data_IF_743054507391
#
_entry.id   IF_743054507391
#
_cell.length_a   1.000
_cell.length_b   1.000
_cell.length_c   1.000
_cell.angle_alpha   90.00
_cell.angle_beta   90.00
_cell.angle_gamma   90.00
#
_symmetry.space_group_name_H-M   'P 1'
#
loop_
_entity.id
_entity.type
_entity.pdbx_description
1 polymer ?
#
# COMPACT_ATOMS: atom_id res chain seq x y z
N UNK A 1 4.23 -11.67 -22.61
CA UNK A 1 5.56 -11.10 -22.30
C UNK A 1 6.35 -11.69 -21.58
N UNK A 2 7.13 -12.22 -21.58
CA UNK A 2 7.47 -13.03 -20.99
C UNK A 2 8.73 -12.23 -19.82
N UNK A 3 8.38 -12.56 -18.61
CA UNK A 3 9.36 -11.90 -17.27
C UNK A 3 10.92 -12.34 -17.54
N UNK A 4 11.72 -11.22 -17.14
CA UNK A 4 13.20 -11.23 -17.48
C UNK A 4 13.37 -12.16 -16.42
N UNK A 5 12.89 -12.56 -15.12
CA UNK A 5 13.41 -13.30 -13.90
C UNK A 5 12.56 -14.17 -13.81
N UNK A 6 13.01 -15.59 -13.29
CA UNK A 6 11.64 -16.82 -13.32
C UNK A 6 10.86 -16.12 -12.20
N UNK A 7 9.70 -16.30 -12.09
CA UNK A 7 8.48 -15.76 -11.02
C UNK A 7 9.06 -17.04 -9.45
N UNK A 8 8.85 -16.29 -8.34
CA UNK A 8 9.65 -17.16 -7.01
C UNK A 8 8.83 -18.00 -6.98
N UNK A 9 8.80 -18.85 -6.65
CA UNK A 9 8.05 -20.33 -5.89
C UNK A 9 8.01 -20.48 -4.52
N UNK A 10 7.46 -20.84 -3.90
CA UNK A 10 7.05 -21.23 -2.70
C UNK A 10 8.32 -21.08 -1.54
N UNK A 11 9.27 -22.04 -2.05
CA UNK A 11 10.62 -22.27 -1.49
C UNK A 11 11.68 -20.88 -1.61
N UNK A 12 11.08 -20.24 -2.49
CA UNK A 12 12.08 -19.17 -2.66
C UNK A 12 11.54 -17.63 -1.77
N UNK A 13 10.05 -17.82 -1.57
CA UNK A 13 9.29 -16.97 -0.81
C UNK A 13 9.79 -17.76 0.87
N UNK A 14 10.02 -19.01 1.00
CA UNK A 14 10.55 -19.47 2.23
C UNK A 14 11.80 -18.68 2.86
N UNK A 15 12.57 -19.26 1.43
CA UNK A 15 13.89 -18.27 2.40
C UNK A 15 14.48 -17.15 1.91
N UNK A 16 13.29 -16.00 1.25
CA UNK A 16 13.44 -14.65 1.46
C UNK A 16 13.06 -13.95 2.55
N UNK A 17 11.55 -14.65 3.20
CA UNK A 17 11.05 -14.18 4.57
C UNK A 17 12.01 -15.04 5.53
N UNK A 18 13.36 -15.46 5.62
CA UNK A 18 14.12 -16.00 6.38
C UNK A 18 15.49 -15.05 6.58
N UNK A 19 15.62 -14.51 5.20
CA UNK A 19 17.00 -13.48 4.81
C UNK A 19 16.95 -12.15 5.69
N UNK A 20 17.96 -11.60 6.55
CA UNK A 20 18.06 -10.31 7.18
C UNK A 20 18.11 -9.26 6.37
N UNK A 21 18.57 -9.20 5.24
CA UNK A 21 19.42 -8.20 4.26
C UNK A 21 17.55 -7.82 3.91
N UNK A 22 16.65 -8.52 3.54
CA UNK A 22 15.27 -8.65 3.13
C UNK A 22 14.32 -7.92 4.52
N UNK A 23 14.50 -8.51 5.56
CA UNK A 23 13.69 -7.61 6.62
C UNK A 23 14.30 -5.98 6.67
N UNK A 24 15.61 -6.14 6.38
CA UNK A 24 16.48 -4.33 6.67
C UNK A 24 16.10 -3.71 5.23
N UNK A 25 15.94 -3.91 4.39
CA UNK A 25 15.32 -3.35 3.27
C UNK A 25 13.48 -3.28 3.15
N UNK A 26 12.83 -3.78 3.91
CA UNK A 26 11.31 -3.51 4.22
C UNK A 26 11.64 -2.56 5.21
N UNK A 27 12.28 -3.07 5.98
CA UNK A 27 11.87 -2.05 7.62
C UNK A 27 12.40 -0.54 7.12
N UNK A 28 13.17 -0.42 5.79
CA UNK A 28 13.31 0.84 5.83
C UNK A 28 12.67 1.70 4.81
N UNK A 29 11.91 0.89 4.74
CA UNK A 29 10.56 1.98 3.74
C UNK A 29 9.80 2.56 4.74
N UNK A 30 9.10 3.63 4.19
CA UNK A 30 8.26 4.44 5.04
C UNK A 30 6.69 3.93 5.31
N UNK A 31 6.68 3.10 4.55
CA UNK A 31 5.07 1.86 4.47
C UNK A 31 5.16 0.85 5.41
N UNK A 32 4.09 1.00 6.06
CA UNK A 32 4.10 -0.69 6.45
C UNK A 32 3.46 -1.96 5.32
N UNK A 33 4.70 -2.71 5.65
CA UNK A 33 4.92 -3.88 4.68
C UNK A 33 4.58 -5.29 5.65
N UNK A 34 3.49 -5.87 5.36
CA UNK A 34 3.39 -7.25 5.65
C UNK A 34 3.18 -8.83 4.97
N UNK A 35 3.89 -9.48 4.96
CA UNK A 35 3.34 -10.76 4.03
C UNK A 35 2.97 -11.95 4.54
N UNK A 36 1.80 -12.42 4.21
CA UNK A 36 1.08 -13.78 4.45
C UNK A 36 0.98 -14.85 3.60
N UNK A 37 1.20 -15.71 4.39
CA UNK A 37 1.57 -17.13 3.44
C UNK A 37 -0.47 -17.61 2.71
N UNK A 38 0.03 -18.74 1.90
CA UNK A 38 -1.59 -18.78 2.07
C UNK A 38 -1.88 -19.60 2.77
N UNK A 39 -1.97 -20.18 3.55
CA UNK A 39 -2.62 -20.49 5.13
C UNK A 39 -3.46 -19.24 5.93
N UNK A 40 -2.49 -18.05 5.92
CA UNK A 40 -3.03 -16.81 6.95
C UNK A 40 -2.43 -16.81 7.61
N UNK A 41 -1.20 -17.25 7.74
CA UNK A 41 -0.15 -17.18 8.52
C UNK A 41 0.87 -16.20 8.16
N UNK A 42 1.01 -15.12 9.07
CA UNK A 42 2.21 -14.16 8.92
C UNK A 42 3.53 -14.82 8.88
N UNK A 43 4.33 -14.12 8.20
CA UNK A 43 5.34 -14.31 7.67
C UNK A 43 6.65 -12.95 7.63
N UNK A 44 6.07 -12.43 8.08
CA UNK A 44 6.84 -10.82 7.66
C UNK A 44 6.05 -9.63 8.03
N UNK A 45 6.36 -9.11 9.29
CA UNK A 45 5.88 -8.20 9.69
C UNK A 45 6.61 -6.87 9.99
N UNK A 46 6.49 -5.55 9.13
CA UNK A 46 7.84 -4.68 9.05
C UNK A 46 7.45 -4.06 10.84
N UNK A 47 8.40 -2.69 10.98
CA UNK A 47 8.61 -2.22 12.06
C UNK A 47 7.48 -1.15 12.11
N UNK A 48 7.26 -0.60 11.13
CA UNK A 48 6.45 0.17 10.82
C UNK A 48 5.06 -0.33 10.98
N UNK A 49 4.56 -1.44 10.38
CA UNK A 49 2.97 -2.09 10.74
C UNK A 49 3.00 -2.12 12.40
N UNK A 50 4.28 -2.79 12.90
CA UNK A 50 3.72 -2.66 14.32
C UNK A 50 3.00 -1.34 15.21
N UNK A 51 4.10 0.38 14.23
CA UNK A 51 3.59 1.04 15.12
C UNK A 51 2.55 1.54 14.62
N UNK A 52 2.15 1.42 13.10
CA UNK A 52 0.29 1.56 13.03
C UNK A 52 -0.39 1.11 13.54
N UNK A 53 -0.20 0.27 13.68
CA UNK A 53 -1.67 -1.02 14.54
C UNK A 53 -1.28 -0.96 16.22
N UNK A 54 -0.20 -0.44 16.01
CA UNK A 54 -0.35 -0.04 17.97
C UNK A 54 -0.04 -1.10 18.74
N UNK A 55 0.91 -2.40 18.28
CA UNK A 55 1.28 -3.40 18.35
C UNK A 55 2.82 -3.19 18.90
N UNK A 56 2.77 -4.06 20.12
CA UNK A 56 3.92 -4.31 20.68
C UNK A 56 4.77 -5.09 19.78
N UNK A 57 6.36 -3.86 19.62
CA UNK A 57 7.33 -5.08 18.27
C UNK A 57 7.85 -6.47 19.42
N UNK A 58 7.93 -6.04 20.57
CA UNK A 58 8.39 -7.63 21.70
C UNK A 58 7.95 -8.61 21.44
N UNK A 59 6.40 -7.99 21.02
CA UNK A 59 5.15 -9.83 20.95
C UNK A 59 5.20 -10.15 19.62
N UNK A 60 6.57 -10.61 19.12
CA UNK A 60 6.01 -10.94 17.76
C UNK A 60 5.02 -11.59 16.94
N UNK A 61 4.49 -10.76 15.58
CA UNK A 61 3.41 -11.67 15.06
C UNK A 61 3.60 -12.63 13.94
N UNK A 62 4.84 -12.71 14.20
CA UNK A 62 5.37 -13.54 13.29
C UNK A 62 4.96 -15.23 13.24
N UNK A 63 4.31 -15.94 12.50
CA UNK A 63 3.94 -17.11 12.67
C UNK A 63 2.34 -17.41 12.93
N UNK A 64 1.69 -16.10 13.33
CA UNK A 64 0.36 -16.16 13.99
C UNK A 64 -0.48 -16.05 12.62
N UNK A 65 -1.56 -16.52 12.72
CA UNK A 65 -3.29 -16.60 12.06
C UNK A 65 -3.19 -15.38 12.01
N UNK A 66 -3.57 -14.63 10.76
CA UNK A 66 -3.70 -13.04 10.55
C UNK A 66 -5.15 -12.88 11.48
N UNK A 67 -6.17 -13.59 11.46
CA UNK A 67 -7.28 -13.59 12.09
C UNK A 67 -7.41 -13.72 13.46
N UNK A 68 -6.38 -14.61 13.89
CA UNK A 68 -6.03 -14.21 15.90
C UNK A 68 -5.19 -12.72 15.42
N UNK A 69 -5.00 -11.44 15.13
CA UNK A 69 -4.36 -11.02 14.85
C UNK A 69 -5.05 -9.78 15.16
N UNK A 70 -6.12 -9.59 13.61
CA UNK A 70 -7.13 -8.58 13.25
C UNK A 70 -8.32 -9.35 13.21
N UNK A 71 -9.17 -8.29 14.02
CA UNK A 71 -10.60 -8.81 14.17
C UNK A 71 -11.53 -8.40 13.05
N UNK A 72 -10.68 -7.25 12.97
CA UNK A 72 -11.35 -6.37 11.63
C UNK A 72 -10.90 -6.16 10.07
N UNK A 73 -9.54 -6.55 10.41
CA UNK A 73 -8.71 -6.57 8.76
C UNK A 73 -8.14 -7.57 7.95
N UNK A 74 -8.33 -8.63 9.08
CA UNK A 74 -8.99 -10.06 8.24
C UNK A 74 -9.31 -10.32 7.52
N UNK A 75 -10.61 -9.48 6.85
CA UNK A 75 -11.56 -10.18 5.73
C UNK A 75 -11.01 -9.79 4.33
N UNK A 76 -10.06 -8.60 4.15
CA UNK A 76 -9.12 -7.73 3.14
C UNK A 76 -8.30 -8.74 2.88
N UNK A 77 -6.97 -9.64 4.00
CA UNK A 77 -6.07 -10.22 3.86
C UNK A 77 -6.56 -11.79 3.16
N UNK A 78 -7.67 -12.56 3.78
CA UNK A 78 -8.44 -13.45 3.80
C UNK A 78 -9.09 -13.64 2.64
N UNK A 79 -9.68 -12.59 2.29
CA UNK A 79 -9.95 -12.36 0.79
C UNK A 79 -9.89 -11.97 -0.69
N UNK A 80 -8.49 -11.33 -0.75
CA UNK A 80 -7.43 -11.33 -1.26
C UNK A 80 -6.58 -12.70 -1.61
N UNK A 81 -6.72 -13.46 -0.92
CA UNK A 81 -6.27 -14.81 -0.53
C UNK A 81 -7.24 -15.96 -1.17
N UNK A 82 -8.25 -15.78 -0.95
CA UNK A 82 -9.13 -16.42 -1.75
C UNK A 82 -9.59 -16.14 -3.42
N UNK A 83 -9.61 -14.98 -3.26
CA UNK A 83 -10.59 -14.42 -4.62
C UNK A 83 -8.85 -14.08 -5.53
N UNK A 84 -7.86 -14.23 -5.40
CA UNK A 84 -6.76 -13.97 -5.90
C UNK A 84 -6.73 -12.40 -6.46
N UNK A 85 -7.11 -11.96 -5.96
CA UNK A 85 -7.25 -10.46 -6.80
C UNK A 85 -7.13 -9.36 -5.45
N UNK A 86 -5.60 -8.37 -6.06
CA UNK A 86 -6.01 -6.93 -5.04
C UNK A 86 -7.32 -6.08 -4.50
N UNK A 87 -7.15 -5.83 -3.39
CA UNK A 87 -7.91 -5.13 -3.04
C UNK A 87 -7.37 -4.18 -2.19
N UNK A 88 -8.35 -2.73 -2.54
CA UNK A 88 -7.05 -1.81 -1.58
C UNK A 88 -8.70 -1.20 -1.04
N UNK A 89 -8.33 -0.57 0.12
CA UNK A 89 -9.22 -0.37 1.71
C UNK A 89 -8.93 1.00 1.96
N UNK A 90 -9.53 1.69 2.58
CA UNK A 90 -9.15 2.57 3.66
C UNK A 90 -9.25 1.78 5.04
N UNK A 91 -8.60 1.87 5.75
CA UNK A 91 -8.75 1.52 7.68
C UNK A 91 -8.36 2.80 8.40
N UNK A 92 -8.85 2.22 9.66
CA UNK A 92 -8.48 3.20 10.53
C UNK A 92 -8.07 1.97 11.33
N UNK A 93 -6.39 2.47 11.96
CA UNK A 93 -5.97 1.21 12.88
C UNK A 93 -6.75 1.51 14.38
N UNK A 94 -6.37 1.30 15.18
CA UNK A 94 -6.93 0.64 17.01
C UNK A 94 -6.70 2.20 17.37
N UNK A 95 -5.41 3.05 16.91
CA UNK A 95 -5.20 4.00 17.43
C UNK A 95 -5.20 5.06 16.81
N UNK A 96 -6.65 5.20 15.94
CA UNK A 96 -7.11 6.33 15.24
C UNK A 96 -6.14 6.82 14.41
N UNK A 97 -5.34 6.22 13.50
CA UNK A 97 -4.16 5.75 12.40
C UNK A 97 -5.16 5.92 11.56
N UNK A 98 -5.31 7.08 10.38
CA UNK A 98 -5.92 6.31 9.11
C UNK A 98 -4.71 6.13 8.28
N UNK A 99 -5.24 4.56 7.14
CA UNK A 99 -4.48 4.32 6.01
C UNK A 99 -5.18 3.96 5.09
N UNK A 100 -4.12 3.90 4.07
CA UNK A 100 -4.58 2.99 2.66
C UNK A 100 -3.97 1.71 2.86
N UNK A 101 -4.91 0.58 3.00
CA UNK A 101 -4.47 -0.83 2.99
C UNK A 101 -4.32 -1.36 1.43
N UNK A 102 -3.37 -1.80 0.82
CA UNK A 102 -3.20 -2.24 -0.17
C UNK A 102 -2.80 -3.84 -0.21
N UNK A 103 -3.31 -4.97 -0.70
CA UNK A 103 -3.66 -6.31 -0.29
C UNK A 103 -3.65 -6.39 -1.79
N UNK A 104 -2.50 -7.27 -2.36
CA UNK A 104 -1.65 -7.83 -3.42
C UNK A 104 -1.35 -9.47 -3.39
N UNK A 105 -2.37 -10.17 -4.28
CA UNK A 105 -1.98 -11.84 -4.15
C UNK A 105 -0.94 -11.93 -4.89
N UNK A 106 0.45 -12.97 -4.71
CA UNK A 106 1.48 -12.86 -5.27
C UNK A 106 1.44 -14.23 -5.77
N UNK A 107 1.20 -15.18 -7.46
CA UNK A 107 1.39 -16.14 -8.16
C UNK A 107 2.36 -16.59 -8.02
N UNK A 108 2.97 -17.83 -8.56
CA UNK A 108 3.63 -18.42 -8.93
C UNK A 108 3.45 -18.24 -10.95
N UNK A 109 4.23 -18.53 -11.99
CA UNK A 109 3.91 -19.01 -13.22
C UNK A 109 2.69 -20.06 -13.23
N UNK A 110 2.27 -21.10 -12.50
CA UNK A 110 1.40 -21.65 -12.71
C UNK A 110 0.28 -21.27 -11.75
N UNK A 111 0.24 -19.71 -11.74
CA UNK A 111 -0.97 -19.34 -10.80
C UNK A 111 -1.30 -19.77 -9.69
N UNK A 112 -0.59 -20.64 -8.81
CA UNK A 112 -0.31 -20.90 -7.55
C UNK A 112 -0.28 -19.84 -6.53
N UNK A 113 -0.70 -19.93 -5.88
CA UNK A 113 -0.56 -18.55 -4.96
C UNK A 113 0.26 -18.87 -3.73
N UNK A 114 1.68 -17.93 -3.99
CA UNK A 114 3.12 -17.81 -3.02
C UNK A 114 2.54 -17.22 -1.37
N UNK A 115 1.80 -15.71 -2.04
CA UNK A 115 1.89 -15.31 -0.54
C UNK A 115 0.71 -14.17 -0.28
N UNK A 116 0.51 -13.38 0.31
CA UNK A 116 0.09 -12.42 0.12
C UNK A 116 0.74 -10.86 0.44
N UNK A 117 1.04 -9.50 -0.21
CA UNK A 117 1.79 -8.80 0.26
C UNK A 117 0.59 -7.75 0.67
N UNK A 118 0.78 -7.24 2.19
CA UNK A 118 -0.13 -5.90 2.22
C UNK A 118 0.52 -5.08 2.53
N UNK A 119 0.26 -3.33 1.43
CA UNK A 119 1.03 -2.20 1.94
C UNK A 119 -0.07 -1.27 2.91
N UNK A 120 0.68 -0.79 3.45
CA UNK A 120 -0.15 0.29 4.20
C UNK A 120 0.67 1.86 4.56
N UNK A 121 -0.12 2.63 3.76
CA UNK A 121 0.16 3.82 3.79
C UNK A 121 -0.51 4.95 4.79
N UNK A 122 0.28 5.43 5.51
CA UNK A 122 -0.39 5.98 6.93
C UNK A 122 -0.80 7.92 6.19
N UNK A 123 -1.80 8.14 6.05
CA UNK A 123 -3.06 9.03 5.65
C UNK A 123 -2.99 10.21 6.89
N UNK A 124 -2.81 9.96 7.81
CA UNK A 124 -3.12 10.57 9.08
C UNK A 124 -1.56 12.16 9.23
N UNK A 125 -1.04 11.52 8.98
CA UNK A 125 0.41 12.48 9.45
C UNK A 125 0.53 12.95 8.08
N UNK A 126 0.01 13.04 6.69
CA UNK A 126 0.35 13.60 5.37
C UNK A 126 -0.25 14.60 5.40
N UNK A 127 -1.72 15.17 6.01
CA UNK A 127 -2.88 15.50 6.14
C UNK A 127 -2.44 17.31 5.69
N UNK A 128 -0.96 17.76 6.33
CA UNK A 128 -0.57 19.24 5.99
C UNK A 128 0.05 19.25 4.63
N UNK A 129 0.73 17.83 4.17
CA UNK A 129 0.99 18.02 2.50
C UNK A 129 0.00 17.92 1.88
N UNK A 130 -0.97 16.78 2.30
CA UNK A 130 -1.98 16.81 1.62
C UNK A 130 -2.76 17.86 0.70
N UNK A 131 -3.05 18.79 2.19
CA UNK A 131 -3.47 20.10 2.75
C UNK A 131 -2.84 21.25 1.55
N UNK A 132 -1.24 21.48 1.39
CA UNK A 132 -0.32 22.10 0.57
C UNK A 132 -0.73 22.13 -1.23
N UNK A 133 -0.62 20.40 -0.80
CA UNK A 133 -0.71 20.45 -2.38
C UNK A 133 -2.54 20.41 -3.00
N UNK A 134 -3.40 20.59 -2.53
CA UNK A 134 -4.62 20.70 -3.03
C UNK A 134 -4.90 22.42 -2.96
N UNK A 135 -3.83 23.17 -1.91
CA UNK A 135 -4.08 24.20 -2.16
C UNK A 135 -3.04 24.94 -3.26
N UNK A 136 -1.94 24.63 -3.61
CA UNK A 136 -1.14 24.69 -4.65
C UNK A 136 -1.93 24.02 -5.71
N UNK A 137 -2.67 23.16 -6.19
CA UNK A 137 -3.53 22.86 -7.49
C UNK A 137 -4.35 23.84 -7.45
N UNK A 138 -5.02 24.32 -6.82
CA UNK A 138 -6.51 25.23 -6.51
C UNK A 138 -5.77 26.66 -7.03
N UNK A 139 -5.21 27.07 -6.60
CA UNK A 139 -4.12 28.38 -7.04
C UNK A 139 -3.38 28.60 -8.55
N UNK A 140 -2.69 27.21 -8.94
CA UNK A 140 -3.06 26.43 -10.67
C UNK A 140 -4.46 27.00 -11.21
N UNK A 141 -5.46 26.23 -10.93
CA UNK A 141 -6.18 26.29 -11.46
C UNK A 141 -7.07 27.73 -11.82
N UNK A 142 -7.02 28.40 -11.07
CA UNK A 142 -7.10 29.79 -10.83
C UNK A 142 -6.27 30.60 -11.76
N UNK A 143 -5.37 30.71 -12.05
CA UNK A 143 -4.21 31.11 -12.91
C UNK A 143 -4.22 30.49 -14.04
N UNK A 144 -4.49 29.67 -14.42
CA UNK A 144 -5.47 28.77 -15.84
C UNK A 144 -6.37 29.61 -16.25
N UNK A 145 -7.22 29.43 -14.88
CA UNK A 145 -8.78 30.65 -15.48
C UNK A 145 -8.60 31.93 -15.81
N UNK A 146 -7.37 32.27 -14.97
CA UNK A 146 -7.73 33.90 -15.65
C UNK A 146 -6.80 33.85 -16.65
N UNK A 147 -6.18 33.16 -17.51
CA UNK A 147 -5.26 33.03 -18.36
C UNK A 147 -6.37 33.07 -19.85
N UNK A 148 -6.96 32.33 -19.04
CA UNK A 148 -8.51 31.28 -20.23
C UNK A 148 -9.56 33.11 -20.32
N UNK A 149 -9.95 33.56 -19.17
CA UNK A 149 -10.67 34.82 -19.10
C UNK A 149 -9.90 36.00 -19.89
N UNK A 150 -8.42 35.99 -20.28
CA UNK A 150 -7.78 37.34 -20.73
C UNK A 150 -7.53 37.14 -22.24
N UNK A 151 -7.62 35.93 -22.71
CA UNK A 151 -7.28 35.33 -23.83
C UNK A 151 -9.20 35.82 -24.57
N UNK A 152 -9.81 35.38 -23.76
CA UNK A 152 -11.19 35.80 -24.33
C UNK A 152 -12.14 37.13 -24.42
N UNK A 153 -11.35 37.86 -23.32
CA UNK A 153 -11.68 39.54 -23.34
C UNK A 153 -10.61 39.91 -24.26
N UNK A 154 -9.26 39.73 -24.77
CA UNK A 154 -8.81 40.16 -25.34
C UNK A 154 -8.47 40.51 -26.78
N UNK A 155 -9.98 40.37 -27.26
CA UNK A 155 -10.55 40.51 -28.32
C UNK A 155 -9.16 39.67 -29.80
N UNK A 156 -9.71 38.52 -30.04
CA UNK A 156 -9.36 37.62 -30.86
C UNK A 156 -7.98 36.80 -30.21
N UNK A 157 -7.89 36.40 -28.93
CA UNK A 157 -6.78 35.57 -28.40
C UNK A 157 -7.41 34.10 -28.71
N UNK A 158 -6.12 33.68 -28.48
CA UNK A 158 -6.26 31.67 -28.78
C UNK A 158 -6.50 31.36 -27.75
N UNK A 159 -7.59 30.23 -27.96
CA UNK A 159 -8.14 29.54 -26.71
C UNK A 159 -7.04 28.53 -27.06
N UNK A 160 -6.68 27.88 -25.92
CA UNK A 160 -6.35 26.41 -25.88
C UNK A 160 -6.66 25.15 -26.74
N UNK A 161 -7.89 25.25 -27.41
CA UNK A 161 -8.21 24.76 -28.54
C UNK A 161 -7.49 24.67 -30.04
N UNK A 162 -6.87 25.86 -29.78
CA UNK A 162 -6.68 26.54 -31.60
C UNK A 162 -4.75 25.42 -31.57
#
# INVERSE_FOLDING_TARGET
MSMPFPIASDEDFKRLVENPLFHQLLDALSIGVSLTDPTGTVRYFSQSCYHIYGLDPSESVVGKKIDAIFQTGRAGVLNSLQTRQINTVNSISYNGIEGLCRRCPILDDKGNLVCCLSEVIVTTHDNERIEELLHNLQQLKRKVGYFIAQETTGGGLRTFDD
#
